data_IF_363630071299
#
_entry.id   IF_363630071299
#
_cell.length_a   1.000
_cell.length_b   1.000
_cell.length_c   1.000
_cell.angle_alpha   90.00
_cell.angle_beta   90.00
_cell.angle_gamma   90.00
#
_symmetry.space_group_name_H-M   'P 1'
#
loop_
_entity.id
_entity.type
_entity.pdbx_description
1 polymer ?
#
# COMPACT_ATOMS: atom_id res chain seq x y z
N UNK A 1 -9.23 14.72 5.03
CA UNK A 1 -8.60 13.70 4.78
C UNK A 1 -7.94 13.55 3.59
N UNK A 2 -6.16 12.97 3.37
CA UNK A 2 -5.75 12.44 2.25
C UNK A 2 -6.18 11.25 1.89
N UNK A 3 -5.67 11.21 0.85
CA UNK A 3 -5.74 9.40 0.22
C UNK A 3 -4.44 8.93 -0.18
N UNK A 4 -3.25 9.56 0.11
CA UNK A 4 -2.13 9.19 -0.36
C UNK A 4 -1.49 10.63 0.13
N UNK A 5 0.39 10.56 0.22
CA UNK A 5 1.06 11.61 -0.05
C UNK A 5 1.53 11.77 -1.39
N UNK A 6 2.62 12.48 -1.44
CA UNK A 6 3.09 13.44 -2.94
C UNK A 6 3.57 12.02 -3.60
N UNK A 7 3.12 11.38 -4.54
CA UNK A 7 3.71 10.67 -5.40
C UNK A 7 4.18 10.72 -6.44
N UNK A 8 4.93 12.02 -6.91
CA UNK A 8 5.49 12.13 -7.97
C UNK A 8 6.63 12.77 -7.46
N UNK A 9 7.81 13.47 -8.55
CA UNK A 9 8.41 14.37 -8.07
C UNK A 9 9.95 13.83 -7.47
N UNK A 10 10.52 15.00 -7.04
CA UNK A 10 11.74 14.58 -6.79
C UNK A 10 11.87 14.47 -5.03
N UNK A 11 10.76 14.84 -4.50
CA UNK A 11 10.82 14.88 -3.16
C UNK A 11 10.28 13.51 -3.22
N UNK A 12 9.23 12.93 -3.53
CA UNK A 12 8.83 11.42 -3.66
C UNK A 12 9.90 10.43 -3.97
N UNK A 13 11.01 10.50 -4.40
CA UNK A 13 11.95 9.63 -4.88
C UNK A 13 12.70 9.99 -3.54
N UNK A 14 12.95 10.55 -2.18
CA UNK A 14 13.52 10.70 -1.41
C UNK A 14 13.21 9.40 -0.52
N UNK A 15 13.79 8.84 0.81
CA UNK A 15 13.81 8.03 1.11
C UNK A 15 12.68 8.44 2.48
N UNK A 16 12.34 9.51 2.51
CA UNK A 16 11.21 10.07 3.50
C UNK A 16 10.18 10.26 2.54
N UNK A 17 9.77 10.87 1.47
CA UNK A 17 8.95 10.92 -0.13
C UNK A 17 8.32 9.56 0.08
N UNK A 18 8.95 8.69 -0.06
CA UNK A 18 8.80 7.42 -0.49
C UNK A 18 7.56 6.83 0.94
N UNK A 19 8.23 7.21 2.17
CA UNK A 19 7.10 6.57 3.30
C UNK A 19 6.09 7.86 2.88
N UNK A 20 6.38 9.05 2.71
CA UNK A 20 5.08 9.75 2.99
C UNK A 20 3.83 9.35 1.96
N UNK A 21 4.49 8.86 0.79
CA UNK A 21 3.57 8.49 -0.49
C UNK A 21 1.69 7.74 0.11
N UNK A 22 2.69 6.37 1.10
CA UNK A 22 1.59 5.87 1.70
C UNK A 22 1.21 6.05 3.26
N UNK A 23 2.06 7.27 3.84
CA UNK A 23 1.25 8.07 4.95
C UNK A 23 0.04 9.44 4.88
N UNK A 24 -1.22 8.97 4.34
CA UNK A 24 -1.45 9.68 4.14
C UNK A 24 -1.95 10.76 5.27
N UNK A 25 -1.69 12.30 4.96
CA UNK A 25 -1.95 13.03 6.45
C UNK A 25 -3.90 13.15 7.04
N UNK A 26 -4.14 13.00 7.79
CA UNK A 26 -5.39 12.80 8.70
C UNK A 26 -5.49 14.05 9.60
N UNK A 27 -6.36 15.29 10.08
CA UNK A 27 -6.37 16.01 10.96
C UNK A 27 -8.16 16.00 11.05
N UNK A 28 -7.92 15.78 12.62
CA UNK A 28 -9.60 15.91 12.86
C UNK A 28 -9.31 17.00 14.15
N UNK A 29 -10.92 17.80 13.72
CA UNK A 29 -11.03 18.84 14.80
C UNK A 29 -12.76 18.26 15.77
N UNK A 30 -12.48 18.34 16.90
CA UNK A 30 -13.63 18.38 17.65
C UNK A 30 -14.20 19.60 17.77
N UNK A 31 -15.84 19.41 17.80
CA UNK A 31 -16.28 20.50 18.11
C UNK A 31 -16.41 21.08 19.73
N UNK A 32 -16.29 22.46 20.32
CA UNK A 32 -15.61 23.01 21.06
C UNK A 32 -16.38 21.96 22.74
N UNK A 33 -17.71 21.50 22.56
CA UNK A 33 -18.69 21.17 23.42
C UNK A 33 -17.80 19.73 24.00
N UNK A 34 -16.73 19.49 23.14
CA UNK A 34 -16.18 17.97 23.12
C UNK A 34 -14.71 18.26 23.79
N UNK A 35 -13.94 19.63 24.03
CA UNK A 35 -12.67 19.55 24.01
C UNK A 35 -11.93 19.07 25.84
N UNK A 36 -13.09 19.11 26.49
CA UNK A 36 -12.51 18.72 27.97
C UNK A 36 -13.49 17.48 28.05
N UNK A 37 -14.06 16.36 26.92
CA UNK A 37 -14.74 15.09 27.14
C UNK A 37 -13.69 13.87 27.58
N UNK A 38 -14.46 12.94 27.48
CA UNK A 38 -13.77 11.30 27.44
C UNK A 38 -13.75 11.16 25.94
N UNK A 39 -14.44 11.60 25.22
CA UNK A 39 -14.06 11.72 23.60
C UNK A 39 -12.70 12.45 23.02
N UNK A 40 -12.71 13.54 24.00
CA UNK A 40 -11.57 14.08 23.36
C UNK A 40 -9.93 13.52 23.85
N UNK A 41 -9.96 13.09 24.90
CA UNK A 41 -9.24 12.22 25.39
C UNK A 41 -8.77 10.65 24.81
N UNK A 42 -10.05 10.09 24.03
CA UNK A 42 -9.84 8.87 23.80
C UNK A 42 -8.95 8.77 22.12
N UNK A 43 -9.98 10.19 21.32
CA UNK A 43 -9.30 11.23 20.19
C UNK A 43 -7.56 11.13 20.27
N UNK A 44 -7.03 12.01 20.95
CA UNK A 44 -6.00 12.24 21.48
C UNK A 44 -4.75 10.24 21.32
N UNK A 45 -5.45 9.84 22.54
CA UNK A 45 -4.92 8.68 22.67
C UNK A 45 -4.63 7.96 21.06
N UNK A 46 -6.20 8.02 20.57
CA UNK A 46 -5.92 6.82 19.18
C UNK A 46 -5.25 7.50 18.51
N UNK A 47 -4.76 9.09 17.92
CA UNK A 47 -4.02 9.57 17.56
C UNK A 47 -2.42 8.98 17.65
N UNK A 48 -2.17 8.45 18.57
CA UNK A 48 -0.35 7.85 18.56
C UNK A 48 -0.56 6.52 17.84
N UNK A 49 -1.44 5.78 17.30
CA UNK A 49 -1.95 4.25 17.04
C UNK A 49 -1.68 4.80 15.72
N UNK A 50 -1.41 3.45 14.76
CA UNK A 50 -1.96 3.12 13.20
C UNK A 50 -3.32 3.07 13.22
N UNK A 51 -3.76 4.20 11.92
CA UNK A 51 -5.14 4.09 11.79
C UNK A 51 -5.18 4.40 10.27
N UNK A 52 -6.22 3.75 10.12
CA UNK A 52 -6.57 3.27 8.74
C UNK A 52 -7.77 4.13 8.56
N UNK A 53 -8.11 4.09 6.34
CA UNK A 53 -9.43 4.00 6.02
C UNK A 53 -10.10 3.73 7.02
N UNK A 54 -10.27 2.18 7.00
CA UNK A 54 -11.79 1.17 7.72
C UNK A 54 -11.87 2.32 8.72
N UNK A 55 -11.03 2.47 9.69
CA UNK A 55 -10.98 3.30 10.74
C UNK A 55 -11.73 4.17 10.98
N UNK A 56 -11.62 5.01 10.06
CA UNK A 56 -12.41 6.71 9.19
C UNK A 56 -13.86 6.10 9.05
N UNK A 57 -13.44 4.58 8.51
CA UNK A 57 -15.45 4.46 8.11
C UNK A 57 -15.97 4.34 9.29
N UNK A 58 -15.52 3.29 10.40
CA UNK A 58 -16.26 2.61 11.62
C UNK A 58 -16.03 4.12 12.33
N UNK A 59 -15.30 5.14 12.29
CA UNK A 59 -15.34 6.60 13.01
C UNK A 59 -16.83 7.37 12.56
N UNK A 60 -16.80 7.12 11.25
CA UNK A 60 -18.27 8.00 10.72
C UNK A 60 -19.49 7.28 10.72
N UNK A 61 -19.76 5.80 10.98
CA UNK A 61 -20.69 4.85 11.49
C UNK A 61 -20.95 5.18 12.68
N UNK A 62 -20.15 5.43 13.51
CA UNK A 62 -20.15 5.34 15.08
C UNK A 62 -20.82 6.74 15.10
N UNK A 63 -20.00 8.23 14.76
CA UNK A 63 -20.84 9.33 14.65
C UNK A 63 -22.50 9.29 14.51
N UNK A 64 -22.99 8.72 13.28
CA UNK A 64 -24.05 8.67 12.64
C UNK A 64 -24.93 8.07 13.33
N UNK A 65 -24.59 7.12 13.84
CA UNK A 65 -25.96 5.66 14.43
C UNK A 65 -25.74 5.49 16.08
N UNK A 66 -24.55 5.71 16.13
CA UNK A 66 -24.09 5.07 17.85
C UNK A 66 -24.06 5.73 19.00
N UNK A 67 -23.18 6.77 18.83
CA UNK A 67 -22.87 7.80 19.68
C UNK A 67 -23.90 9.20 19.79
N UNK A 68 -24.67 9.65 18.99
CA UNK A 68 -26.06 9.89 19.10
C UNK A 68 -26.86 9.71 20.52
N UNK A 69 -26.89 8.53 20.97
CA UNK A 69 -27.75 7.41 21.78
C UNK A 69 -26.76 7.47 23.01
N UNK A 70 -25.96 7.99 23.22
CA UNK A 70 -25.10 8.71 24.34
C UNK A 70 -24.88 9.72 24.34
N UNK A 71 -25.44 10.41 23.17
CA UNK A 71 -24.85 11.95 23.69
C UNK A 71 -22.99 12.56 23.14
N UNK A 72 -22.35 11.22 22.95
CA UNK A 72 -21.40 11.56 22.01
C UNK A 72 -20.30 11.44 23.63
N UNK A 73 -20.75 10.48 24.63
CA UNK A 73 -19.88 10.27 25.57
C UNK A 73 -19.52 8.56 25.93
N UNK A 74 -19.57 7.84 25.10
CA UNK A 74 -19.15 6.41 25.08
C UNK A 74 -17.88 6.29 24.36
N UNK A 75 -17.38 5.54 25.10
CA UNK A 75 -15.61 5.29 24.63
C UNK A 75 -15.43 3.76 24.72
N UNK A 76 -16.45 3.13 24.90
CA UNK A 76 -16.14 1.87 25.63
C UNK A 76 -15.46 0.93 23.41
N UNK A 77 -14.86 0.18 23.78
CA UNK A 77 -14.58 -0.25 22.89
C UNK A 77 -15.88 -1.14 21.98
N UNK A 78 -16.05 -1.11 20.98
CA UNK A 78 -17.18 -1.91 20.20
C UNK A 78 -16.91 -2.00 18.37
N UNK A 79 -17.10 -3.45 18.29
CA UNK A 79 -16.58 -3.90 16.69
C UNK A 79 -17.44 -3.36 15.88
N UNK A 80 -17.06 -2.88 14.57
CA UNK A 80 -18.18 -2.64 13.66
C UNK A 80 -18.52 -3.24 12.45
N UNK A 81 -17.48 -4.39 12.18
CA UNK A 81 -17.14 -5.75 11.91
C UNK A 81 -16.98 -6.87 11.85
N UNK A 82 -17.41 -7.91 11.67
CA UNK A 82 -17.43 -9.40 11.68
C UNK A 82 -15.88 -9.38 12.14
N UNK A 83 -15.28 -9.28 11.45
CA UNK A 83 -13.40 -9.22 11.46
C UNK A 83 -12.82 -8.58 11.51
N UNK A 84 -13.02 -7.60 12.74
CA UNK A 84 -12.18 -6.99 13.69
C UNK A 84 -11.76 -6.02 12.84
N UNK A 85 -11.31 -5.31 12.11
CA UNK A 85 -10.53 -4.70 10.86
C UNK A 85 -10.70 -3.15 11.23
N UNK A 86 -12.21 -2.95 11.90
CA UNK A 86 -12.14 -1.44 11.52
C UNK A 86 -12.69 -0.66 12.98
N UNK A 87 -12.07 0.19 13.75
CA UNK A 87 -12.11 0.62 14.92
C UNK A 87 -12.27 2.38 14.85
N UNK A 88 -13.55 2.85 15.72
CA UNK A 88 -13.52 4.34 15.38
C UNK A 88 -12.77 5.27 16.70
N UNK A 89 -12.28 6.04 15.44
CA UNK A 89 -11.48 6.57 16.59
C UNK A 89 -12.34 7.88 18.39
N UNK A 90 -13.38 7.67 18.26
CA UNK A 90 -14.15 7.75 19.69
C UNK A 90 -13.99 6.79 20.36
N UNK A 91 -13.62 5.86 20.33
CA UNK A 91 -13.76 4.72 21.15
C UNK A 91 -12.19 3.81 21.61
N UNK A 92 -12.27 3.59 22.65
CA UNK A 92 -10.93 2.32 23.28
C UNK A 92 -10.60 1.48 21.74
N UNK A 93 -9.39 1.56 21.47
CA UNK A 93 -9.16 0.22 20.53
C UNK A 93 -9.06 -1.50 21.14
N UNK A 94 -9.38 -2.14 20.65
CA UNK A 94 -9.43 -3.60 21.25
C UNK A 94 -8.01 -3.75 22.17
N UNK A 95 -8.51 -4.72 23.32
CA UNK A 95 -7.46 -4.53 24.24
C UNK A 95 -6.52 -5.53 24.21
N UNK A 96 -5.36 -5.44 24.47
CA UNK A 96 -4.40 -6.52 23.63
C UNK A 96 -3.69 -6.94 22.18
N UNK A 97 -4.55 -5.93 21.40
CA UNK A 97 -4.42 -6.14 20.30
C UNK A 97 -3.28 -4.57 19.86
N UNK A 98 -2.13 -5.32 19.21
CA UNK A 98 -0.94 -4.38 18.44
C UNK A 98 -1.34 -3.98 17.47
N UNK A 99 -1.66 -2.72 17.16
CA UNK A 99 -2.08 -2.03 15.95
C UNK A 99 -0.51 -1.71 15.22
N UNK A 100 -0.53 -2.88 14.17
CA UNK A 100 0.64 -3.24 12.75
C UNK A 100 0.11 -3.88 11.72
N UNK A 101 1.15 -3.72 10.59
CA UNK A 101 0.98 -4.13 9.06
C UNK A 101 0.00 -5.79 9.45
N UNK A 102 0.20 -6.37 10.40
CA UNK A 102 0.26 -7.95 10.63
C UNK A 102 -1.37 -7.60 11.00
N UNK A 103 -1.54 -6.79 11.99
CA UNK A 103 -3.13 -7.17 13.02
C UNK A 103 -4.56 -6.30 12.03
N UNK A 104 -3.65 -5.36 10.95
CA UNK A 104 -4.55 -4.57 10.07
C UNK A 104 -4.49 -5.01 9.05
N UNK A 105 -5.90 -4.60 8.57
CA UNK A 105 -6.19 -5.25 6.82
C UNK A 105 -5.37 -3.96 6.24
N UNK A 106 -3.47 -3.78 6.20
CA UNK A 106 -2.83 -2.98 5.68
C UNK A 106 -2.55 -3.91 4.93
N UNK A 107 -2.61 -3.80 3.20
CA UNK A 107 -1.40 -4.82 2.07
C UNK A 107 -0.18 -4.24 2.20
N UNK A 108 0.82 -5.37 2.32
CA UNK A 108 2.30 -5.02 2.15
C UNK A 108 3.03 -4.52 1.94
N UNK A 109 2.63 -4.17 0.73
CA UNK A 109 2.81 -3.02 -0.32
C UNK A 109 2.77 -1.40 -0.16
N UNK A 110 1.45 -1.24 0.99
CA UNK A 110 1.06 0.11 1.98
C UNK A 110 1.64 0.18 2.97
N UNK A 111 2.46 -0.87 3.54
CA UNK A 111 2.97 -1.14 5.43
C UNK A 111 4.08 -0.02 5.08
N UNK A 112 3.63 0.58 6.30
CA UNK A 112 4.58 1.57 6.66
C UNK A 112 6.09 1.62 7.68
N UNK A 113 5.80 0.45 8.27
CA UNK A 113 6.78 -0.24 8.61
C UNK A 113 8.13 -0.84 8.23
N UNK A 114 9.30 0.33 8.55
CA UNK A 114 10.36 -0.23 8.34
C UNK A 114 11.28 -1.51 8.02
N UNK A 115 11.25 -2.21 7.35
CA UNK A 115 12.42 -3.60 7.44
C UNK A 115 13.63 -3.22 6.88
N UNK A 116 14.48 -3.56 7.61
CA UNK A 116 16.04 -3.75 7.29
C UNK A 116 15.82 -4.21 5.54
N UNK A 117 16.35 -4.11 4.44
CA UNK A 117 16.22 -4.37 3.20
C UNK A 117 18.34 -4.50 2.32
N UNK A 118 18.55 -5.76 1.85
CA UNK A 118 19.98 -5.63 1.38
C UNK A 118 19.39 -6.04 -0.29
N UNK A 119 20.43 -5.34 -1.37
CA UNK A 119 20.09 -5.34 -2.85
C UNK A 119 20.30 -6.53 -2.86
N UNK A 120 19.72 -7.07 -4.09
CA UNK A 120 20.17 -8.55 -4.57
C UNK A 120 20.74 -8.67 -5.89
N UNK A 121 22.18 -9.61 -5.71
CA UNK A 121 23.24 -9.54 -6.97
C UNK A 121 23.05 -10.27 -7.70
N UNK A 122 22.49 -11.25 -7.32
CA UNK A 122 22.10 -12.39 -8.21
C UNK A 122 21.17 -12.29 -9.57
N UNK A 123 22.34 -12.02 -10.71
CA UNK A 123 21.62 -11.26 -12.30
C UNK A 123 20.10 -12.48 -12.53
N UNK A 124 20.29 -13.53 -12.38
CA UNK A 124 19.09 -14.89 -12.70
C UNK A 124 18.02 -14.69 -11.67
N UNK A 125 18.44 -14.39 -10.78
CA UNK A 125 16.73 -14.10 -9.79
C UNK A 125 16.29 -12.92 -10.00
N UNK A 126 17.01 -11.50 -10.05
CA UNK A 126 16.62 -10.55 -10.72
C UNK A 126 15.94 -10.17 -11.78
N UNK A 127 16.33 -11.11 -12.85
CA UNK A 127 15.66 -10.93 -14.16
C UNK A 127 14.57 -11.80 -13.89
N UNK A 128 14.53 -12.72 -13.33
CA UNK A 128 13.23 -13.49 -13.13
C UNK A 128 12.57 -13.21 -12.14
N UNK A 129 12.20 -12.53 -11.38
CA UNK A 129 11.50 -11.56 -10.49
C UNK A 129 10.96 -10.28 -11.56
N UNK A 130 11.99 -9.72 -11.89
CA UNK A 130 11.18 -8.79 -13.09
C UNK A 130 10.38 -8.90 -14.55
N UNK A 131 10.58 -10.38 -14.91
CA UNK A 131 10.12 -10.87 -15.98
C UNK A 131 8.37 -11.53 -15.37
N UNK A 132 8.66 -11.79 -14.03
CA UNK A 132 7.12 -12.13 -13.75
C UNK A 132 6.48 -11.02 -13.21
N UNK A 133 7.00 -9.97 -12.79
CA UNK A 133 6.16 -8.89 -12.59
C UNK A 133 5.38 -8.36 -13.85
N UNK A 134 6.05 -8.06 -14.84
CA UNK A 134 6.22 -7.99 -16.28
C UNK A 134 4.48 -8.86 -16.63
N UNK A 135 4.88 -10.13 -16.60
CA UNK A 135 4.18 -11.33 -17.38
C UNK A 135 2.81 -10.79 -16.12
N UNK A 136 2.76 -10.88 -14.69
CA UNK A 136 1.56 -10.33 -14.07
C UNK A 136 0.82 -9.08 -14.39
N UNK A 137 1.46 -8.07 -14.91
CA UNK A 137 0.97 -7.02 -15.23
C UNK A 137 -0.37 -6.85 -16.45
N UNK A 138 0.50 -7.98 -17.77
CA UNK A 138 0.59 -8.11 -18.62
C UNK A 138 -0.92 -9.16 -18.81
N UNK A 139 -1.20 -9.89 -17.41
CA UNK A 139 -2.22 -10.79 -17.01
C UNK A 139 -3.39 -9.79 -16.43
N UNK A 140 -2.95 -8.77 -16.28
CA UNK A 140 -4.39 -8.41 -15.91
C UNK A 140 -4.65 -7.46 -17.27
N UNK A 141 -4.09 -6.74 -17.75
CA UNK A 141 -4.16 -5.92 -19.08
C UNK A 141 -5.15 -6.86 -20.35
N UNK A 142 -4.68 -8.18 -20.50
CA UNK A 142 -5.27 -9.29 -20.55
C UNK A 142 -6.78 -9.51 -20.01
N UNK A 143 -6.76 -9.59 -18.78
CA UNK A 143 -8.46 -9.94 -18.28
C UNK A 143 -9.33 -8.81 -18.71
N UNK A 144 -8.85 -7.34 -18.64
CA UNK A 144 -9.56 -6.22 -19.17
C UNK A 144 -9.47 -6.59 -20.45
N UNK A 145 -9.02 -7.02 -21.34
CA UNK A 145 -9.30 -7.45 -22.68
C UNK A 145 -8.83 -6.02 -23.35
N UNK A 146 -7.64 -5.53 -23.04
CA UNK A 146 -6.53 -4.23 -23.40
C UNK A 146 -5.52 -4.95 -23.59
N UNK A 147 -5.06 -5.54 -23.63
CA UNK A 147 -3.58 -6.41 -23.88
C UNK A 147 -3.42 -6.59 -25.16
N UNK A 148 -2.23 -5.58 -26.09
CA UNK A 148 -1.21 -5.75 -27.28
C UNK A 148 -1.68 -5.07 -28.17
N UNK A 149 -3.66 -4.88 -28.46
CA UNK A 149 -4.64 -4.18 -29.52
C UNK A 149 -4.52 -2.23 -28.70
N UNK A 150 -4.75 -2.55 -27.30
CA UNK A 150 -4.75 -0.84 -26.77
C UNK A 150 -3.59 -0.59 -25.85
N UNK A 151 -2.93 -1.50 -25.33
CA UNK A 151 -1.59 -1.51 -24.74
C UNK A 151 -0.72 -1.98 -25.29
N UNK A 152 0.30 -1.14 -25.32
CA UNK A 152 1.73 -2.32 -25.32
C UNK A 152 1.79 -2.96 -24.51
N UNK A 153 2.67 -4.18 -24.83
CA UNK A 153 2.69 -5.58 -23.97
C UNK A 153 4.08 -4.98 -23.08
N UNK A 154 4.57 -5.15 -21.87
CA UNK A 154 5.02 -4.49 -20.91
C UNK A 154 5.95 -6.09 -20.62
N UNK A 155 7.65 -5.29 -21.03
CA UNK A 155 8.49 -6.01 -20.88
C UNK A 155 9.60 -5.27 -20.05
N UNK A 156 10.25 -5.76 -19.11
CA UNK A 156 11.36 -5.83 -17.86
C UNK A 156 12.78 -4.77 -18.68
N UNK A 157 13.33 -3.65 -18.83
CA UNK A 157 14.68 -3.19 -19.41
C UNK A 157 15.53 -3.48 -18.21
N UNK A 158 16.09 -4.72 -19.03
CA UNK A 158 16.92 -6.04 -17.90
C UNK A 158 17.82 -5.29 -16.96
N UNK A 159 18.61 -3.86 -17.70
CA UNK A 159 19.24 -3.17 -16.84
C UNK A 159 18.89 -2.59 -15.98
N UNK A 160 17.91 -2.36 -15.71
CA UNK A 160 16.29 -1.13 -15.10
C UNK A 160 16.34 -2.06 -13.73
N UNK A 161 16.25 -3.64 -14.01
CA UNK A 161 15.69 -4.52 -12.75
C UNK A 161 16.62 -4.25 -11.41
N UNK A 162 15.99 -3.10 -10.19
CA UNK A 162 16.27 -3.37 -8.91
C UNK A 162 15.63 -4.38 -8.04
N UNK A 163 16.00 -5.49 -7.63
CA UNK A 163 15.58 -6.10 -6.06
C UNK A 163 16.34 -5.88 -5.03
N UNK A 164 15.29 -5.67 -4.18
CA UNK A 164 16.03 -5.66 -2.34
C UNK A 164 15.20 -6.63 -1.44
N UNK A 165 15.53 -7.63 -0.83
CA UNK A 165 15.34 -8.99 -0.18
C UNK A 165 15.12 -8.20 1.22
N UNK A 166 14.04 -8.43 1.51
CA UNK A 166 13.65 -8.17 3.45
C UNK A 166 14.40 -8.62 3.94
N UNK A 167 15.32 -8.03 4.76
CA UNK A 167 15.97 -8.75 6.02
C UNK A 167 15.03 -8.65 7.76
N UNK A 168 14.69 -10.34 8.18
CA UNK A 168 14.47 -9.85 9.17
C UNK A 168 15.06 -10.01 10.27
N UNK A 169 15.01 -8.47 10.96
CA UNK A 169 16.16 -9.10 12.68
C UNK A 169 15.56 -9.99 13.37
N UNK A 170 15.66 -11.33 14.14
CA UNK A 170 15.89 -12.24 14.71
C UNK A 170 16.00 -11.26 16.27
N UNK A 171 14.56 -10.89 16.47
CA UNK A 171 14.33 -10.06 18.40
C UNK A 171 14.97 -11.34 19.35
N UNK A 172 16.10 -11.15 19.46
CA UNK A 172 17.09 -11.84 20.60
C UNK A 172 18.29 -12.56 20.18
N UNK A 173 18.21 -12.53 18.62
CA UNK A 173 19.99 -13.27 18.31
C UNK A 173 19.71 -11.90 16.92
N UNK A 174 21.32 -11.90 17.42
CA UNK A 174 22.66 -10.67 16.62
C UNK A 174 22.55 -11.48 15.09
N UNK A 175 21.93 -12.05 14.94
CA UNK A 175 21.70 -13.09 13.70
C UNK A 175 20.95 -12.16 12.65
N UNK A 176 21.20 -11.71 11.62
CA UNK A 176 19.83 -11.18 10.80
C UNK A 176 19.49 -12.34 9.87
N UNK A 177 18.59 -12.92 9.34
CA UNK A 177 17.94 -13.55 8.90
C UNK A 177 17.09 -13.28 7.41
N UNK A 178 17.51 -13.97 6.51
CA UNK A 178 16.96 -13.37 5.02
C UNK A 178 15.42 -14.23 4.90
N UNK A 179 14.20 -13.23 4.43
CA UNK A 179 13.01 -13.43 4.35
C UNK A 179 12.87 -13.83 2.58
N UNK A 180 12.03 -14.69 2.36
CA UNK A 180 11.54 -14.55 1.00
C UNK A 180 10.83 -14.11 0.19
N UNK A 181 11.30 -12.78 0.93
CA UNK A 181 10.04 -11.30 0.37
C UNK A 181 11.34 -10.71 -0.27
N UNK A 182 10.64 -9.86 -1.37
CA UNK A 182 11.59 -8.81 -2.11
C UNK A 182 10.47 -7.76 -2.66
N UNK A 183 11.22 -6.47 -2.64
CA UNK A 183 10.49 -5.32 -3.33
C UNK A 183 11.30 -5.81 -4.93
N UNK A 184 10.75 -5.27 -5.75
CA UNK A 184 10.73 -5.27 -7.16
C UNK A 184 10.74 -4.29 -7.81
N UNK A 185 11.43 -3.28 -8.73
CA UNK A 185 11.26 -2.16 -9.13
C UNK A 185 11.94 -2.16 -10.89
N UNK A 186 11.26 -2.11 -11.73
CA UNK A 186 11.98 -1.82 -13.29
C UNK A 186 10.99 -0.41 -13.53
N UNK A 187 12.06 -0.68 -15.15
CA UNK A 187 11.49 0.73 -16.21
C UNK A 187 11.22 -0.73 -17.39
N UNK A 188 10.07 -0.11 -18.02
CA UNK A 188 9.52 -0.90 -19.00
C UNK A 188 10.44 -0.45 -19.81
N UNK A 189 10.45 -1.64 -21.15
CA UNK A 189 11.19 -1.78 -22.50
C UNK A 189 10.27 -1.06 -23.45
N UNK A 190 10.75 -0.45 -24.08
CA UNK A 190 10.18 0.29 -25.41
C UNK A 190 9.56 -0.46 -26.45
N UNK A 191 8.27 -0.62 -26.89
CA UNK A 191 7.81 1.04 -26.93
C UNK A 191 6.88 1.65 -25.54
N UNK A 192 6.51 0.04 -24.87
CA UNK A 192 5.83 0.24 -23.20
C UNK A 192 6.66 1.59 -22.51
N UNK A 193 6.06 2.11 -21.87
CA UNK A 193 6.29 3.09 -20.85
C UNK A 193 6.37 2.97 -19.29
N UNK A 194 7.01 3.16 -18.64
CA UNK A 194 6.77 3.21 -16.93
C UNK A 194 8.20 2.45 -16.12
N UNK A 195 8.12 2.77 -14.93
CA UNK A 195 8.55 2.29 -14.00
C UNK A 195 7.50 1.76 -13.19
N UNK A 196 7.86 0.69 -12.52
CA UNK A 196 6.60 -0.28 -11.95
C UNK A 196 7.25 -0.81 -10.52
N UNK A 197 6.89 -0.71 -9.59
CA UNK A 197 6.95 -1.46 -8.39
C UNK A 197 5.98 -2.30 -7.84
N UNK A 198 6.56 -3.81 -7.21
CA UNK A 198 5.70 -4.25 -6.44
C UNK A 198 6.58 -4.93 -5.49
N UNK A 199 6.47 -5.57 -4.44
CA UNK A 199 6.33 -6.72 -3.45
C UNK A 199 6.07 -8.07 -4.02
N UNK A 200 6.90 -9.31 -4.14
CA UNK A 200 7.16 -10.59 -4.29
C UNK A 200 7.47 -11.00 -3.22
N UNK A 201 6.85 -12.59 -2.84
CA UNK A 201 6.86 -13.44 -2.22
C UNK A 201 7.28 -14.69 -2.76
N UNK A 202 7.95 -15.08 -2.56
CA UNK A 202 8.60 -16.55 -2.96
C UNK A 202 8.03 -17.73 -1.67
N UNK A 203 7.49 -18.74 -2.15
CA UNK A 203 6.98 -19.82 -1.25
C UNK A 203 7.99 -20.69 -0.47
N UNK A 204 7.87 -22.07 0.43
CA UNK A 204 9.11 -22.61 0.98
C UNK A 204 9.65 -23.57 -0.28
N UNK A 205 8.96 -23.74 -1.45
CA UNK A 205 10.01 -24.71 -2.55
C UNK A 205 10.39 -23.05 -3.06
N UNK A 206 10.68 -22.14 -3.32
CA UNK A 206 11.29 -21.19 -4.43
C UNK A 206 9.87 -20.43 -5.29
N UNK A 207 8.87 -21.31 -5.22
CA UNK A 207 7.91 -20.70 -6.60
C UNK A 207 7.29 -19.02 -6.07
N UNK A 208 7.27 -18.35 -6.89
CA UNK A 208 6.57 -17.03 -6.69
C UNK A 208 5.38 -16.86 -6.59
N UNK A 209 4.81 -16.62 -5.15
CA UNK A 209 3.88 -16.19 -4.70
C UNK A 209 2.85 -15.24 -5.73
N UNK A 210 2.06 -14.62 -6.41
CA UNK A 210 1.18 -13.63 -6.59
C UNK A 210 0.78 -13.01 -5.08
N UNK A 211 1.79 -11.86 -4.54
CA UNK A 211 0.97 -10.75 -3.62
C UNK A 211 -0.70 -10.48 -4.73
N UNK A 212 -1.50 -10.47 -3.94
CA UNK A 212 -2.91 -10.08 -4.77
C UNK A 212 -2.83 -8.45 -4.99
N UNK A 213 -1.73 -7.74 -4.55
CA UNK A 213 -1.97 -6.54 -5.32
C UNK A 213 -1.62 -5.95 -6.38
N UNK A 214 -1.91 -5.53 -6.94
CA UNK A 214 -1.68 -4.70 -8.65
C UNK A 214 -0.03 -4.04 -8.64
N UNK A 215 0.73 -4.14 -9.55
CA UNK A 215 1.72 -3.75 -9.05
C UNK A 215 1.90 -2.32 -9.44
N UNK A 216 2.32 -1.21 -9.18
CA UNK A 216 2.18 0.18 -8.65
C UNK A 216 3.58 0.98 -9.92
N UNK A 217 2.49 1.90 -10.74
CA UNK A 217 3.35 2.85 -11.62
C UNK A 217 3.86 3.96 -10.73
N UNK A 218 4.97 4.08 -10.50
CA UNK A 218 5.84 5.20 -9.23
C UNK A 218 5.83 6.26 -10.48
N UNK A 219 6.11 6.06 -11.35
CA UNK A 219 6.55 8.05 -12.37
C UNK A 219 4.98 8.31 -12.95
N UNK A 220 5.12 9.41 -13.07
CA UNK A 220 4.11 10.60 -13.88
C UNK A 220 3.48 9.57 -15.68
N UNK A 221 2.60 8.81 -15.59
CA UNK A 221 1.91 8.52 -16.96
C UNK A 221 1.04 9.56 -17.85
N UNK A 222 0.80 10.59 -17.46
CA UNK A 222 -0.46 11.77 -18.02
C UNK A 222 -0.83 10.38 -18.86
N UNK A 223 -0.66 11.08 -20.31
CA UNK A 223 -2.16 10.42 -21.07
C UNK A 223 -1.16 9.20 -22.02
N UNK A 224 -0.62 7.92 -21.48
CA UNK A 224 0.19 7.14 -21.28
C UNK A 224 -1.23 5.58 -21.51
N UNK A 225 -1.74 5.87 -20.48
CA UNK A 225 -3.17 5.11 -20.23
C UNK A 225 -4.59 5.74 -20.45
N UNK A 226 -4.37 6.89 -21.81
CA UNK A 226 -5.77 7.47 -21.89
C UNK A 226 -6.77 6.71 -23.12
N UNK A 227 -6.19 5.95 -23.73
CA UNK A 227 -7.21 4.73 -24.34
C UNK A 227 -7.88 3.64 -23.29
N UNK A 228 -7.69 3.70 -22.17
CA UNK A 228 -8.07 2.66 -21.03
C UNK A 228 -9.47 3.13 -20.28
N UNK A 229 -10.88 3.10 -20.68
CA UNK A 229 -12.11 3.67 -19.98
C UNK A 229 -11.66 3.58 -18.44
N UNK A 230 -10.77 2.25 -17.82
CA UNK A 230 -10.76 2.07 -16.65
C UNK A 230 -9.80 2.94 -15.83
N UNK A 231 -9.63 3.63 -14.71
CA UNK A 231 -9.18 4.89 -13.82
C UNK A 231 -7.87 3.48 -13.47
N UNK A 232 -8.14 2.92 -12.50
CA UNK A 232 -7.59 1.90 -12.06
C UNK A 232 -5.87 1.35 -12.87
N UNK A 233 -6.44 0.87 -14.19
CA UNK A 233 -5.81 0.21 -15.05
C UNK A 233 -5.00 1.25 -15.82
N UNK A 234 -5.11 2.45 -16.10
CA UNK A 234 -4.68 3.45 -16.75
C UNK A 234 -3.07 3.63 -16.56
N UNK A 235 -2.52 3.75 -15.06
CA UNK A 235 -1.47 3.32 -14.74
C UNK A 235 -0.29 2.35 -15.51
N UNK A 236 -1.02 1.15 -15.61
CA UNK A 236 -0.53 -0.07 -16.33
C UNK A 236 0.09 0.25 -17.87
N UNK A 237 -0.89 0.86 -18.59
CA UNK A 237 -0.65 0.96 -19.95
C UNK A 237 -0.07 2.08 -20.45
N UNK A 238 0.60 1.57 -21.33
CA UNK A 238 1.01 2.57 -22.88
C UNK A 238 0.11 2.70 -24.10
N UNK A 239 -0.76 3.42 -24.57
CA UNK A 239 -1.50 3.11 -25.37
C UNK A 239 -0.68 3.41 -26.93
N UNK A 240 -1.01 2.08 -27.41
CA UNK A 240 -0.59 2.36 -29.23
C UNK A 240 -0.67 3.09 -30.14
N UNK A 241 -1.78 3.71 -29.75
CA UNK A 241 -2.20 4.16 -30.71
C UNK A 241 -2.28 5.65 -29.66
N UNK A 242 -1.41 7.20 -29.98
CA UNK A 242 -2.17 8.04 -29.55
C UNK A 242 -3.59 8.88 -29.86
N UNK A 243 -4.56 9.41 -29.00
CA UNK A 243 -5.44 9.73 -29.39
C UNK A 243 -5.00 11.01 -29.81
#
# INVERSE_FOLDING_TARGET
MSDHGLRFGKEAETPTGRHDVNNPFLYVVLPNRLKDSEIYKQVVENSKELVTHFDLHATFSDILYEQPSTNFTNTTFMRFDEKGRESSLLRKFEEGVVRNCKNLPIPSAYCLCQYGKKKVTDSRLTEELGDHVAKFINGILKLHRISNSTCHRIEAEKKSILVQQYTLENQGSSTVSHSNVYDVEFTAAAPARGRFKTVVKLDGHGQIMEYGQIPERIDKYGDDGACVPYYNIRPLCSCVEKK
#
